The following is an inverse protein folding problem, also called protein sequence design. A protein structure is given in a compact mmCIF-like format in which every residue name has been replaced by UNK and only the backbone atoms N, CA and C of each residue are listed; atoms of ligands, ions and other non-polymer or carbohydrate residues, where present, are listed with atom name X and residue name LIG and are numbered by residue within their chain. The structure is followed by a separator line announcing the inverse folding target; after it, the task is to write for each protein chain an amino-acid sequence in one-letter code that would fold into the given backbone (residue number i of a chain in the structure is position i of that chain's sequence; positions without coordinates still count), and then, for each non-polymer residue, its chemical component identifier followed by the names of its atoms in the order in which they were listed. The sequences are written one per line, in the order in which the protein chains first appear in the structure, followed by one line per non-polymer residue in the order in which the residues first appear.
data_IF_270945123566
#
_entry.id   IF_270945123566
#
_cell.length_a   1.000
_cell.length_b   1.000
_cell.length_c   1.000
_cell.angle_alpha   90.00
_cell.angle_beta   90.00
_cell.angle_gamma   90.00
#
_symmetry.space_group_name_H-M   'P 1'
#
loop_
_entity.id
_entity.type
_entity.pdbx_description
1 polymer ?
#
# COMPACT_ATOMS: atom_id res chain seq x y z
N UNK A 1 32.53 18.07 -32.98
CA UNK A 1 31.47 18.95 -32.33
C UNK A 1 30.17 18.42 -32.83
N UNK A 2 29.79 18.47 -33.36
CA UNK A 2 28.18 17.73 -33.70
C UNK A 2 27.98 16.03 -33.43
N UNK A 3 28.41 15.43 -33.03
CA UNK A 3 28.43 14.33 -32.46
C UNK A 3 29.13 14.04 -31.10
N UNK A 4 29.36 14.92 -30.45
CA UNK A 4 29.30 15.16 -29.14
C UNK A 4 28.36 15.86 -28.18
N UNK A 5 27.39 16.97 -29.36
CA UNK A 5 26.13 17.46 -29.03
C UNK A 5 25.37 16.41 -29.05
N UNK A 6 24.96 15.55 -30.29
CA UNK A 6 24.37 14.67 -30.41
C UNK A 6 24.66 13.48 -29.37
N UNK A 7 25.60 13.23 -28.62
CA UNK A 7 25.82 12.57 -27.37
C UNK A 7 24.99 12.97 -26.49
N UNK A 8 25.13 13.93 -26.65
CA UNK A 8 24.95 14.48 -24.82
C UNK A 8 23.15 14.79 -24.83
N UNK A 9 22.47 15.03 -26.09
CA UNK A 9 21.54 14.96 -26.08
C UNK A 9 20.59 13.61 -25.91
N UNK A 10 21.67 12.58 -26.40
CA UNK A 10 21.09 11.67 -26.45
C UNK A 10 20.91 10.59 -24.73
N UNK A 11 21.99 11.00 -24.43
CA UNK A 11 22.13 10.15 -22.63
C UNK A 11 21.01 11.53 -21.95
N UNK A 12 21.10 12.58 -22.06
CA UNK A 12 19.70 13.27 -21.73
C UNK A 12 18.36 12.97 -21.87
N UNK A 13 18.32 12.24 -22.93
CA UNK A 13 16.83 11.46 -23.48
C UNK A 13 16.51 10.02 -22.49
N UNK A 14 17.76 9.51 -22.31
CA UNK A 14 17.46 8.12 -22.21
C UNK A 14 17.87 8.29 -20.60
N UNK A 15 18.38 9.63 -20.08
CA UNK A 15 18.60 9.26 -18.50
C UNK A 15 16.59 9.57 -18.00
N UNK A 16 16.01 10.69 -18.80
CA UNK A 16 14.36 11.11 -18.94
C UNK A 16 13.69 10.08 -18.93
N UNK A 17 13.77 9.31 -20.44
CA UNK A 17 12.80 8.05 -20.23
C UNK A 17 12.99 7.29 -19.09
N UNK A 18 14.33 6.89 -18.40
CA UNK A 18 14.93 6.14 -17.02
C UNK A 18 14.05 6.66 -16.21
N UNK A 19 13.99 8.10 -15.78
CA UNK A 19 13.32 8.77 -14.68
C UNK A 19 12.08 8.72 -14.84
N UNK A 20 11.30 8.94 -16.18
CA UNK A 20 9.84 8.48 -16.39
C UNK A 20 9.69 7.05 -16.13
N UNK A 21 10.01 6.70 -16.42
CA UNK A 21 9.68 4.62 -16.06
C UNK A 21 9.54 4.64 -14.75
N UNK A 22 10.49 5.15 -13.45
CA UNK A 22 10.58 4.91 -12.38
C UNK A 22 9.56 6.15 -11.65
N UNK A 23 9.08 6.70 -12.30
CA UNK A 23 7.95 7.72 -12.21
C UNK A 23 6.68 7.09 -12.01
N UNK A 24 6.51 6.18 -13.31
CA UNK A 24 5.37 5.69 -13.54
C UNK A 24 4.93 4.36 -12.30
N UNK A 25 6.45 3.56 -12.43
CA UNK A 25 6.34 2.54 -11.35
C UNK A 25 6.31 3.18 -9.65
N UNK A 26 6.90 4.17 -9.26
CA UNK A 26 6.12 4.58 -8.07
C UNK A 26 4.48 5.52 -7.84
N UNK A 27 3.92 5.86 -8.93
CA UNK A 27 2.45 5.99 -9.30
C UNK A 27 1.94 4.78 -8.46
N UNK A 28 2.43 3.77 -9.22
CA UNK A 28 1.76 2.42 -9.42
C UNK A 28 2.12 1.81 -7.85
N UNK A 29 3.15 2.06 -6.89
CA UNK A 29 3.39 1.80 -6.12
C UNK A 29 2.39 2.64 -4.86
N UNK A 30 2.20 4.08 -4.89
CA UNK A 30 1.41 4.68 -4.24
C UNK A 30 -0.27 3.94 -4.36
N UNK A 31 -0.68 3.41 -6.00
CA UNK A 31 -1.75 3.30 -5.66
C UNK A 31 -2.05 2.11 -5.33
N UNK A 32 -1.07 0.99 -4.92
CA UNK A 32 -1.02 -0.02 -4.49
C UNK A 32 -1.19 -0.31 -2.61
N UNK A 33 -0.33 0.65 -2.70
CA UNK A 33 -0.77 0.86 -1.43
C UNK A 33 -1.33 1.46 -0.58
N UNK A 34 -2.29 2.53 -1.49
CA UNK A 34 -3.90 3.21 -0.74
C UNK A 34 -4.48 1.78 -1.49
N UNK A 35 -4.51 1.49 -2.07
CA UNK A 35 -5.68 -0.16 -2.05
C UNK A 35 -5.42 -0.87 -1.21
N UNK A 36 -4.36 -1.23 -0.70
CA UNK A 36 -4.23 -1.90 0.52
C UNK A 36 -4.47 -1.33 1.69
N UNK A 37 -4.38 -0.15 1.81
CA UNK A 37 -5.41 0.93 3.13
C UNK A 37 -6.60 0.63 3.35
N UNK A 38 -7.43 1.41 2.18
CA UNK A 38 -8.72 0.77 1.73
C UNK A 38 -8.93 -0.73 1.76
N UNK A 39 -8.26 -1.48 1.76
CA UNK A 39 -8.79 -2.86 2.48
C UNK A 39 -8.84 -3.27 3.87
N UNK A 40 -7.77 -2.73 4.28
CA UNK A 40 -7.51 -2.39 5.94
C UNK A 40 -8.63 -2.14 6.43
N UNK A 41 -9.03 -1.29 6.25
CA UNK A 41 -10.20 -0.15 6.66
C UNK A 41 -11.71 -0.33 6.72
N UNK A 42 -11.83 -0.98 5.12
CA UNK A 42 -13.19 -2.12 4.95
C UNK A 42 -13.08 -3.53 6.14
N UNK A 43 -11.80 -4.00 6.19
CA UNK A 43 -11.44 -4.91 7.50
C UNK A 43 -11.82 -4.93 8.94
N UNK A 44 -11.51 -3.45 9.18
CA UNK A 44 -11.77 -2.92 10.53
C UNK A 44 -13.45 -2.47 10.32
N UNK A 45 -13.76 -1.86 9.43
CA UNK A 45 -15.27 -1.65 9.03
C UNK A 45 -16.24 -2.94 9.29
N UNK A 46 -16.21 -3.98 8.89
CA UNK A 46 -16.62 -4.87 8.74
C UNK A 46 -16.74 -5.46 10.31
N UNK A 47 -15.53 -5.61 10.44
CA UNK A 47 -14.99 -6.73 11.76
C UNK A 47 -15.93 -5.89 13.51
N UNK A 48 -15.99 -4.69 13.18
CA UNK A 48 -16.73 -3.70 14.11
C UNK A 48 -18.33 -3.86 13.58
N UNK A 49 -18.79 -3.63 12.55
CA UNK A 49 -20.18 -4.38 11.86
C UNK A 49 -20.57 -5.67 12.54
N UNK A 50 -19.54 -6.60 12.73
CA UNK A 50 -20.17 -7.77 13.55
C UNK A 50 -20.07 -8.09 14.95
N UNK A 51 -19.04 -7.27 15.61
CA UNK A 51 -19.39 -6.62 17.02
C UNK A 51 -20.75 -5.76 17.16
N UNK A 52 -21.14 -5.24 16.18
CA UNK A 52 -22.29 -4.34 16.44
C UNK A 52 -23.72 -5.25 16.41
N UNK A 53 -23.57 -5.89 15.92
CA UNK A 53 -24.71 -7.14 15.41
C UNK A 53 -24.91 -8.26 16.79
N UNK A 54 -25.78 -7.30 18.02
CA UNK A 54 -26.01 -8.45 18.92
C UNK A 54 -24.62 -8.72 19.53
N UNK A 55 -23.85 -8.84 21.03
CA UNK A 55 -23.17 -9.26 21.30
C UNK A 55 -23.67 -10.88 21.71
N UNK A 56 -22.49 -11.62 21.10
CA UNK A 56 -22.85 -13.39 20.89
C UNK A 56 -22.76 -13.61 22.57
N UNK A 57 -22.36 -12.91 23.28
CA UNK A 57 -22.50 -13.03 25.05
C UNK A 57 -23.75 -13.02 25.66
N UNK A 58 -25.08 -12.74 24.77
CA UNK A 58 -26.25 -12.77 25.00
C UNK A 58 -26.91 -13.83 24.36
N UNK A 59 -25.99 -14.76 23.80
CA UNK A 59 -26.72 -15.97 23.56
C UNK A 59 -25.57 -16.81 24.64
N UNK A 60 -26.83 -17.37 25.45
CA UNK A 60 -26.28 -18.68 26.24
C UNK A 60 -26.17 -20.35 25.62
N UNK A 61 -24.93 -19.92 24.59
CA UNK A 61 -24.66 -21.58 23.87
C UNK A 61 -23.26 -21.54 23.95
N UNK A 62 -22.59 -22.74 24.52
CA UNK A 62 -21.24 -23.31 24.44
C UNK A 62 -21.25 -23.70 23.28
N UNK A 63 -21.86 -23.66 21.84
CA UNK A 63 -21.23 -23.66 20.92
C UNK A 63 -22.07 -23.68 19.72
N UNK A 64 -21.34 -22.06 18.98
CA UNK A 64 -21.94 -21.45 18.01
C UNK A 64 -21.51 -22.34 16.79
N UNK A 65 -22.48 -22.72 16.32
CA UNK A 65 -22.23 -23.62 14.86
C UNK A 65 -22.10 -22.70 14.31
N UNK A 66 -21.02 -23.32 12.92
CA UNK A 66 -20.93 -22.54 12.03
C UNK A 66 -21.89 -22.12 10.68
N UNK A 67 -23.33 -22.95 11.21
CA UNK A 67 -24.63 -23.02 10.43
C UNK A 67 -25.54 -21.98 10.81
N UNK A 68 -25.03 -21.23 12.42
CA UNK A 68 -26.42 -20.26 12.68
C UNK A 68 -25.53 -19.30 11.74
N UNK A 69 -24.36 -18.55 11.70
CA UNK A 69 -23.81 -17.43 11.06
C UNK A 69 -24.21 -18.06 9.46
N UNK A 70 -24.20 -18.77 8.97
CA UNK A 70 -24.89 -18.92 7.37
C UNK A 70 -26.30 -18.70 7.46
N UNK A 71 -27.02 -18.72 8.77
CA UNK A 71 -28.55 -18.24 8.56
C UNK A 71 -28.78 -16.98 8.80
N UNK A 72 -27.82 -16.21 9.09
CA UNK A 72 -28.14 -14.79 9.16
C UNK A 72 -27.44 -14.32 8.02
N UNK A 73 -27.82 -13.60 6.56
CA UNK A 73 -27.94 -13.05 6.04
C UNK A 73 -27.29 -12.05 6.30
N UNK A 74 -27.13 -10.82 7.32
CA UNK A 74 -26.41 -9.32 7.35
C UNK A 74 -24.84 -10.20 7.79
N UNK A 75 -24.89 -11.16 8.52
CA UNK A 75 -23.72 -11.72 9.34
C UNK A 75 -22.67 -12.34 8.23
N UNK A 76 -23.45 -13.18 6.71
CA UNK A 76 -22.66 -13.95 6.05
C UNK A 76 -21.95 -12.65 5.21
N UNK A 77 -22.54 -11.49 5.29
CA UNK A 77 -22.02 -10.45 4.11
C UNK A 77 -21.01 -9.90 4.64
N UNK A 78 -21.47 -9.37 6.12
CA UNK A 78 -19.99 -8.59 6.95
C UNK A 78 -18.70 -9.50 7.47
N UNK A 79 -19.09 -10.89 7.27
CA UNK A 79 -18.30 -12.10 7.52
C UNK A 79 -17.29 -12.85 6.41
N UNK A 80 -17.74 -12.38 5.00
CA UNK A 80 -17.38 -12.49 3.88
C UNK A 80 -16.51 -10.69 3.34
N UNK A 81 -16.96 -9.82 3.52
CA UNK A 81 -16.67 -8.48 3.32
C UNK A 81 -14.88 -8.46 4.39
N UNK A 82 -15.20 -8.84 5.43
CA UNK A 82 -14.01 -9.14 6.64
C UNK A 82 -12.89 -9.86 6.13
N UNK A 83 -12.98 -11.53 5.50
CA UNK A 83 -12.00 -12.06 4.45
C UNK A 83 -11.70 -11.64 3.43
N UNK A 84 -12.87 -11.10 2.76
CA UNK A 84 -12.48 -10.80 1.04
C UNK A 84 -11.49 -9.53 0.99
N UNK A 85 -11.92 -8.38 1.96
CA UNK A 85 -10.59 -7.21 2.38
C UNK A 85 -9.55 -7.94 3.13
N UNK A 86 -9.26 -8.95 3.66
CA UNK A 86 -7.93 -9.18 4.39
C UNK A 86 -7.37 -10.12 3.18
N UNK A 87 -7.84 -10.90 2.76
CA UNK A 87 -7.42 -11.61 1.52
C UNK A 87 -6.73 -10.69 0.40
N UNK A 88 -7.52 -9.56 -0.35
CA UNK A 88 -7.11 -8.15 -0.85
C UNK A 88 -6.12 -7.93 -0.38
N UNK A 89 -6.12 -7.43 0.72
CA UNK A 89 -5.18 -6.52 1.64
C UNK A 89 -3.96 -7.14 2.02
N UNK A 90 -3.63 -8.37 1.69
CA UNK A 90 -2.60 -9.67 1.91
C UNK A 90 -1.79 -8.99 0.20
N UNK A 91 -2.75 -9.54 -0.80
CA UNK A 91 -2.36 -9.83 -2.13
C UNK A 91 -1.74 -8.23 -2.63
N UNK A 92 -2.47 -7.17 -2.21
CA UNK A 92 -1.65 -5.83 -2.49
C UNK A 92 -0.28 -5.65 -2.02
N UNK A 93 -0.54 -5.92 -0.61
CA UNK A 93 0.96 -5.79 0.35
C UNK A 93 1.86 -6.80 -0.60
N UNK A 94 1.68 -8.27 -1.13
CA UNK A 94 2.27 -8.89 -1.61
C UNK A 94 3.23 -8.24 -3.13
N UNK A 95 2.24 -7.49 -4.22
CA UNK A 95 2.62 -7.10 -5.25
C UNK A 95 3.67 -6.26 -4.93
N UNK A 96 2.97 -4.81 -3.43
CA UNK A 96 4.38 -3.78 -3.22
C UNK A 96 5.78 -4.60 -3.19
N UNK A 97 5.87 -5.84 -2.84
CA UNK A 97 7.02 -6.18 -2.75
C UNK A 97 8.12 -5.71 -3.79
N UNK A 98 7.69 -5.85 -4.99
CA UNK A 98 7.87 -5.30 -6.31
C UNK A 98 8.81 -3.90 -6.65
N UNK A 99 8.27 -3.37 -5.53
CA UNK A 99 8.54 -1.86 -5.49
C UNK A 99 10.02 -1.70 -4.57
N UNK A 100 10.39 -2.55 -3.71
CA UNK A 100 11.51 -2.69 -2.55
C UNK A 100 12.75 -1.79 -3.63
N UNK A 101 13.04 -2.64 -4.97
CA UNK A 101 13.94 -2.20 -5.91
C UNK A 101 13.89 -0.47 -6.53
N UNK A 102 13.02 0.10 -6.00
CA UNK A 102 13.61 1.25 -6.52
C UNK A 102 13.93 2.15 -6.07
N UNK A 103 13.91 2.42 -4.98
CA UNK A 103 14.62 3.08 -4.17
C UNK A 103 16.17 3.16 -4.63
N UNK A 104 16.58 1.84 -5.07
CA UNK A 104 18.01 1.70 -5.30
C UNK A 104 18.34 1.81 -6.77
N UNK A 105 17.18 1.54 -7.95
CA UNK A 105 17.10 2.03 -9.07
C UNK A 105 17.27 3.65 -9.32
N UNK A 106 16.43 4.08 -8.39
CA UNK A 106 16.79 5.85 -8.67
C UNK A 106 18.36 6.07 -8.44
N UNK A 107 18.72 5.55 -6.90
CA UNK A 107 19.64 5.92 -6.24
C UNK A 107 21.04 5.86 -7.64
N UNK A 108 21.10 4.50 -8.48
CA UNK A 108 22.03 4.28 -8.81
C UNK A 108 22.14 4.98 -10.14
N UNK A 109 20.76 5.31 -10.34
CA UNK A 109 20.39 6.16 -12.15
C UNK A 109 20.85 7.81 -11.25
N UNK A 110 20.37 8.30 -10.38
CA UNK A 110 20.90 9.50 -9.69
C UNK A 110 22.79 9.84 -9.72
N UNK A 111 22.97 8.55 -8.85
CA UNK A 111 24.97 8.95 -9.06
C UNK A 111 25.48 9.18 -9.93
N UNK A 112 24.85 8.39 -11.47
CA UNK A 112 25.57 8.00 -12.18
C UNK A 112 25.34 9.25 -13.11
N UNK A 113 23.98 10.47 -12.98
CA UNK A 113 23.86 11.86 -13.81
C UNK A 113 23.47 12.74 -12.95
N UNK A 114 24.06 12.77 -11.67
CA UNK A 114 23.59 13.83 -11.04
C UNK A 114 23.98 15.28 -11.52
N UNK A 115 24.46 15.16 -11.94
CA UNK A 115 25.03 16.88 -12.37
C UNK A 115 23.75 17.33 -13.91
N UNK A 116 23.84 16.06 -14.66
CA UNK A 116 22.73 16.46 -15.69
C UNK A 116 21.01 16.75 -15.41
N UNK A 117 20.71 15.75 -13.94
CA UNK A 117 19.50 16.01 -13.15
C UNK A 117 19.65 17.54 -12.58
N UNK A 118 20.31 18.31 -11.84
CA UNK A 118 20.71 19.10 -10.82
C UNK A 118 20.76 20.63 -12.17
N UNK A 119 21.29 20.46 -13.27
CA UNK A 119 21.60 21.46 -14.13
C UNK A 119 20.17 21.68 -15.53
N UNK A 120 19.31 20.46 -15.08
CA UNK A 120 17.96 20.86 -16.07
C UNK A 120 17.02 20.55 -15.43
N UNK A 121 16.29 21.98 -15.27
CA UNK A 121 14.88 22.45 -14.52
C UNK A 121 13.79 20.80 -14.57
N UNK A 122 13.74 20.25 -15.82
CA UNK A 122 12.48 19.67 -16.08
C UNK A 122 12.95 18.18 -16.03
N UNK A 123 14.66 17.59 -15.44
CA UNK A 123 14.75 16.49 -14.61
C UNK A 123 14.60 16.65 -13.60
N UNK A 124 15.43 17.73 -12.66
CA UNK A 124 15.15 18.15 -11.28
C UNK A 124 13.45 18.31 -10.88
N UNK A 125 12.42 18.79 -12.25
CA UNK A 125 11.37 18.58 -11.32
C UNK A 125 10.49 16.98 -11.12
N UNK A 126 10.93 15.95 -12.14
CA UNK A 126 10.60 14.69 -12.08
C UNK A 126 11.39 14.10 -10.90
N UNK A 127 12.37 14.36 -10.57
CA UNK A 127 13.35 13.29 -9.44
C UNK A 127 12.75 13.93 -8.35
N UNK A 128 12.17 15.04 -7.83
CA UNK A 128 11.43 16.05 -6.74
C UNK A 128 9.97 15.24 -6.69
N UNK A 129 8.90 14.80 -7.86
CA UNK A 129 8.20 14.25 -7.89
C UNK A 129 7.73 12.85 -7.65
N UNK A 130 9.10 12.06 -8.00
CA UNK A 130 9.15 10.90 -7.32
C UNK A 130 9.80 10.79 -6.45
N UNK A 131 10.34 11.64 -5.74
CA UNK A 131 10.63 11.32 -4.14
C UNK A 131 9.57 11.72 -3.28
N UNK A 132 8.47 12.90 -3.91
CA UNK A 132 7.40 13.12 -2.72
C UNK A 132 6.29 11.53 -3.07
N UNK A 133 6.22 11.00 -4.65
CA UNK A 133 5.53 9.64 -4.56
C UNK A 133 6.11 8.55 -3.55
N UNK A 134 7.19 8.20 -3.81
CA UNK A 134 7.62 7.36 -2.38
C UNK A 134 7.79 7.58 -1.01
N UNK A 135 7.74 9.01 -0.88
CA UNK A 135 7.39 9.37 0.82
C UNK A 135 6.21 9.06 1.16
N UNK A 136 5.10 9.33 -0.46
CA UNK A 136 3.79 9.17 0.34
C UNK A 136 3.53 7.70 0.38
N UNK A 137 3.81 6.66 -0.27
CA UNK A 137 3.47 5.72 -0.55
C UNK A 137 4.27 4.42 0.88
N UNK A 138 5.35 5.33 0.98
CA UNK A 138 5.71 4.87 2.62
C UNK A 138 4.85 5.08 3.43
N UNK A 139 4.73 6.48 3.70
CA UNK A 139 3.45 6.94 4.87
C UNK A 139 2.06 6.40 4.67
N UNK A 140 1.96 5.95 3.86
CA UNK A 140 0.73 4.96 3.08
C UNK A 140 0.80 3.49 3.94
N UNK A 141 1.77 3.10 4.09
CA UNK A 141 2.15 1.55 4.02
C UNK A 141 2.74 1.61 5.69
N UNK A 142 3.39 2.88 6.37
CA UNK A 142 3.35 3.02 7.80
C UNK A 142 2.12 3.03 8.67
N UNK A 143 1.41 3.86 7.65
CA UNK A 143 -0.33 4.22 8.52
C UNK A 143 -1.16 2.51 8.24
N UNK A 144 -1.00 2.06 7.02
CA UNK A 144 -1.60 0.72 6.93
C UNK A 144 -1.45 -0.22 8.04
N UNK A 145 0.32 -0.73 8.05
CA UNK A 145 0.75 -1.62 9.11
C UNK A 145 0.42 -1.03 10.97
N UNK A 146 0.53 -0.17 10.81
CA UNK A 146 0.11 0.87 12.25
C UNK A 146 -1.33 0.45 13.19
N UNK A 147 -2.46 0.73 11.91
CA UNK A 147 -4.05 0.57 12.10
C UNK A 147 -3.81 -1.23 12.30
N UNK A 148 -3.36 -1.98 11.71
CA UNK A 148 -2.96 -3.35 11.75
C UNK A 148 -2.82 -3.60 13.04
N UNK A 149 -1.59 -2.97 13.55
CA UNK A 149 -1.01 -3.21 14.89
C UNK A 149 -1.80 -3.03 15.87
N UNK A 150 -2.57 -1.98 15.80
CA UNK A 150 -3.40 -1.06 16.95
C UNK A 150 -5.09 -2.13 16.57
N UNK A 151 -4.92 -2.74 15.91
CA UNK A 151 -6.63 -3.42 16.01
C UNK A 151 -5.75 -4.89 16.40
N UNK A 152 -4.80 -5.24 16.07
CA UNK A 152 -4.11 -6.70 16.97
C UNK A 152 -4.43 -6.50 18.01
N UNK A 153 -3.63 -5.38 18.74
CA UNK A 153 -3.54 -5.03 20.24
C UNK A 153 -4.77 -5.31 20.62
N UNK A 154 -5.80 -4.61 20.04
CA UNK A 154 -6.78 -4.48 20.34
C UNK A 154 -7.44 -5.16 20.81
N UNK A 155 -7.41 -6.62 19.79
CA UNK A 155 -8.32 -7.65 20.13
C UNK A 155 -7.71 -8.50 21.24
N UNK A 156 -6.58 -8.15 21.73
CA UNK A 156 -5.63 -9.05 22.36
C UNK A 156 -6.08 -9.06 23.99
N UNK A 157 -5.98 -7.25 24.54
CA UNK A 157 -6.78 -6.66 24.99
C UNK A 157 -7.83 -6.95 25.30
N UNK A 158 -8.94 -7.28 24.27
CA UNK A 158 -10.38 -7.30 24.57
C UNK A 158 -10.59 -8.64 25.19
N UNK A 159 -9.57 -9.84 25.09
CA UNK A 159 -9.65 -11.40 25.29
C UNK A 159 -8.93 -11.48 26.30
N UNK A 160 -8.06 -10.42 26.75
CA UNK A 160 -7.23 -10.55 28.06
C UNK A 160 -8.10 -9.61 29.55
N UNK A 161 -9.39 -8.87 29.25
CA UNK A 161 -9.97 -8.18 30.15
C UNK A 161 -11.23 -9.30 30.39
N UNK A 162 -11.24 -10.08 31.63
CA UNK A 162 -11.74 -10.66 32.25
C UNK A 162 -13.28 -10.47 32.28
#
# INVERSE_FOLDING_TARGET
MLANLHYNTQVQTDVSQGLIALDKQAKCHVRTACSQLICVLLFLASTIGVVSVQPLASMSYTAVSMQEVLAAPAEQLFVSLAVGSFCLSWLFWFWDLKYDSLASKYEQLYQQHTELIKVSAPLTELSAHYHHLMSLASHLIITSNVVVLAYAAGIVIYHLQP
#
